data_IF_996712218749
#
_entry.id   IF_996712218749
#
_cell.length_a   1.000
_cell.length_b   1.000
_cell.length_c   1.000
_cell.angle_alpha   90.00
_cell.angle_beta   90.00
_cell.angle_gamma   90.00
#
_symmetry.space_group_name_H-M   'P 1'
#
loop_
_entity.id
_entity.type
_entity.pdbx_description
1 polymer ?
#
# COMPACT_ATOMS: atom_id res chain seq x y z
N UNK A 1 -21.96 12.23 1.45
CA UNK A 1 -20.44 13.01 0.58
C UNK A 1 -19.95 11.58 1.20
N UNK A 2 -19.04 10.45 0.48
CA UNK A 2 -18.25 9.73 0.43
C UNK A 2 -17.08 9.79 1.40
N UNK A 3 -16.66 9.14 2.37
CA UNK A 3 -15.36 9.54 3.33
C UNK A 3 -14.56 8.77 2.28
N UNK A 4 -13.37 9.70 2.63
CA UNK A 4 -11.57 9.17 1.27
C UNK A 4 -10.68 9.37 2.01
N UNK A 5 -9.98 8.75 2.07
CA UNK A 5 -8.51 8.37 2.70
C UNK A 5 -7.49 8.76 1.93
N UNK A 6 -6.56 9.39 2.36
CA UNK A 6 -4.97 10.07 2.01
C UNK A 6 -4.17 9.90 2.79
N UNK A 7 -3.72 8.41 2.93
CA UNK A 7 -2.22 7.93 3.43
C UNK A 7 -0.75 8.91 2.72
N UNK A 8 -0.30 9.56 3.68
CA UNK A 8 0.97 10.21 3.60
C UNK A 8 2.23 9.42 3.95
N UNK A 9 3.30 9.34 2.70
CA UNK A 9 4.38 8.27 2.70
C UNK A 9 5.29 8.96 2.78
N UNK A 10 6.57 9.28 3.91
CA UNK A 10 7.83 9.62 3.33
C UNK A 10 8.69 8.89 2.49
N UNK A 11 9.00 9.24 1.42
CA UNK A 11 9.93 8.36 0.68
C UNK A 11 11.30 9.33 0.32
N UNK A 12 11.93 7.97 0.21
CA UNK A 12 13.73 8.80 0.14
C UNK A 12 13.94 9.11 -1.85
N UNK A 13 13.13 8.47 -2.62
CA UNK A 13 13.32 8.85 -4.32
C UNK A 13 11.84 8.93 -4.61
N UNK A 14 11.06 10.18 -4.85
CA UNK A 14 10.00 10.17 -5.14
C UNK A 14 9.69 9.63 -6.69
N UNK A 15 10.82 10.12 -8.22
CA UNK A 15 10.70 9.17 -9.22
C UNK A 15 10.46 7.41 -8.76
N UNK A 16 11.75 6.88 -8.34
CA UNK A 16 11.37 5.32 -7.93
C UNK A 16 10.55 5.07 -7.43
N UNK A 17 9.69 6.00 -6.36
CA UNK A 17 8.92 5.51 -5.66
C UNK A 17 7.18 5.65 -6.78
N UNK A 18 7.25 6.66 -7.13
CA UNK A 18 6.27 7.08 -8.53
C UNK A 18 5.71 5.44 -9.41
N UNK A 19 7.21 5.03 -9.74
CA UNK A 19 7.19 4.39 -11.21
C UNK A 19 7.02 3.05 -9.96
N UNK A 20 7.47 2.33 -8.99
CA UNK A 20 6.81 1.56 -7.82
C UNK A 20 5.31 1.26 -8.05
N UNK A 21 4.92 2.51 -7.31
CA UNK A 21 3.03 2.45 -6.97
C UNK A 21 2.44 1.88 -8.45
N UNK A 22 3.01 2.54 -9.35
CA UNK A 22 2.34 2.70 -11.24
C UNK A 22 2.47 1.34 -11.42
N UNK A 23 3.53 0.39 -10.98
CA UNK A 23 3.62 -0.89 -11.13
C UNK A 23 3.07 -1.72 -10.40
N UNK A 24 2.41 -1.42 -8.83
CA UNK A 24 1.44 -2.45 -7.84
C UNK A 24 0.35 -1.66 -9.07
N UNK A 25 -0.43 -0.75 -9.89
CA UNK A 25 -1.56 -0.87 -10.25
C UNK A 25 -2.59 0.85 -9.94
N UNK A 26 -1.66 1.76 -8.75
CA UNK A 26 -1.65 2.81 -8.65
C UNK A 26 -1.88 3.83 -9.66
N UNK A 27 -2.80 4.68 -10.16
CA UNK A 27 -2.36 5.95 -11.05
C UNK A 27 -1.99 7.43 -10.03
N UNK A 28 -1.06 7.85 -11.03
CA UNK A 28 -0.63 9.45 -10.82
C UNK A 28 -1.88 10.12 -11.01
N UNK A 29 -2.14 11.02 -10.17
CA UNK A 29 -3.28 12.25 -10.02
C UNK A 29 -2.49 13.70 -10.14
N UNK A 30 -2.71 13.83 -11.47
CA UNK A 30 -1.25 15.17 -12.07
C UNK A 30 -1.69 16.19 -10.97
N UNK A 31 -3.07 16.42 -10.53
CA UNK A 31 -3.36 18.10 -10.19
C UNK A 31 -2.81 17.84 -8.45
N UNK A 32 -2.38 16.84 -8.05
CA UNK A 32 -1.79 16.98 -6.94
C UNK A 32 -0.11 16.33 -6.94
N UNK A 33 0.27 16.27 -8.21
CA UNK A 33 2.00 15.82 -8.17
C UNK A 33 2.70 17.14 -8.03
N UNK A 34 3.55 17.90 -7.78
CA UNK A 34 4.84 18.72 -7.64
C UNK A 34 6.22 17.80 -7.56
N UNK A 35 7.09 18.34 -7.63
CA UNK A 35 8.44 18.11 -7.51
C UNK A 35 8.51 17.90 -6.31
N UNK A 36 7.72 18.17 -5.18
CA UNK A 36 8.02 17.22 -3.66
C UNK A 36 7.53 16.38 -3.12
N UNK A 37 6.27 15.83 -4.26
CA UNK A 37 4.83 15.45 -3.55
C UNK A 37 4.35 14.58 -5.07
N UNK A 38 3.96 13.58 -4.79
CA UNK A 38 2.88 12.97 -5.83
C UNK A 38 1.83 12.21 -5.22
N UNK A 39 0.69 12.50 -6.12
CA UNK A 39 -0.78 11.68 -5.02
C UNK A 39 -1.29 10.13 -6.20
N UNK A 40 -1.30 9.46 -5.56
CA UNK A 40 -1.25 7.68 -6.52
C UNK A 40 -2.83 6.82 -5.74
N UNK A 41 -3.33 7.43 -7.13
CA UNK A 41 -4.77 6.86 -6.68
C UNK A 41 -5.16 5.50 -6.82
N UNK A 42 -5.50 4.70 -5.73
CA UNK A 42 -5.75 3.10 -5.61
C UNK A 42 -7.55 3.21 -6.31
N UNK A 43 -8.26 4.00 -5.65
CA UNK A 43 -9.82 4.12 -5.96
C UNK A 43 -10.15 5.15 -5.95
N UNK A 44 -11.53 5.46 -6.06
CA UNK A 44 -12.20 6.82 -5.88
C UNK A 44 -11.79 7.18 -4.54
N UNK A 45 -11.81 6.45 -3.58
CA UNK A 45 -11.93 6.63 -2.17
C UNK A 45 -10.35 6.75 -1.30
N UNK A 46 -9.62 6.39 -2.31
CA UNK A 46 -8.37 5.65 -1.66
C UNK A 46 -6.97 6.70 -2.25
N UNK A 47 -6.68 7.04 -1.33
CA UNK A 47 -5.31 8.04 -2.06
C UNK A 47 -3.93 7.93 -1.31
N UNK A 48 -2.71 7.61 -1.71
CA UNK A 48 -1.20 7.74 -1.16
C UNK A 48 -0.76 8.94 -1.38
N UNK A 49 -0.22 9.82 -0.50
CA UNK A 49 0.54 10.77 -0.81
C UNK A 49 1.82 9.79 -0.58
N UNK A 50 3.27 10.23 -1.75
CA UNK A 50 4.16 10.06 -1.70
C UNK A 50 5.18 11.28 -1.41
N UNK A 51 5.60 11.88 -0.62
CA UNK A 51 6.29 13.22 0.28
C UNK A 51 7.69 12.60 -0.04
N UNK A 52 8.44 13.69 -0.32
CA UNK A 52 10.03 13.90 -0.20
C UNK A 52 10.09 14.03 1.61
N UNK A 53 11.25 13.73 2.19
CA UNK A 53 11.50 13.72 3.25
C UNK A 53 11.64 15.42 3.74
N UNK A 54 11.74 16.23 3.00
CA UNK A 54 11.60 17.72 3.13
C UNK A 54 9.80 18.08 3.40
N UNK A 55 9.38 17.31 2.62
CA UNK A 55 8.05 18.02 2.65
C UNK A 55 7.32 17.07 3.70
N UNK A 56 7.28 15.87 4.08
CA UNK A 56 7.01 15.48 5.49
C UNK A 56 7.09 16.43 6.62
N UNK A 57 8.42 16.79 6.73
CA UNK A 57 8.86 17.54 7.74
C UNK A 57 8.32 18.77 7.97
N UNK A 58 7.54 19.22 7.27
CA UNK A 58 6.13 20.50 6.93
C UNK A 58 5.32 20.33 7.51
N UNK A 59 4.73 18.69 7.87
CA UNK A 59 3.89 18.18 8.30
C UNK A 59 3.75 17.59 9.68
N UNK A 60 4.83 17.26 10.28
CA UNK A 60 5.92 16.72 11.57
C UNK A 60 7.00 16.70 12.24
N UNK A 61 7.58 17.52 13.41
CA UNK A 61 8.63 17.53 13.56
C UNK A 61 8.79 15.71 14.33
N UNK A 62 7.74 14.95 14.05
CA UNK A 62 8.23 13.92 14.89
C UNK A 62 9.60 13.03 13.90
N UNK A 63 10.16 12.14 14.53
CA UNK A 63 11.41 11.44 13.93
C UNK A 63 10.36 10.75 12.55
N UNK A 64 11.38 10.20 11.79
CA UNK A 64 10.69 9.54 11.05
C UNK A 64 11.60 7.63 11.63
N UNK A 65 10.48 6.61 11.51
CA UNK A 65 10.50 5.00 12.17
C UNK A 65 11.98 4.64 11.47
N UNK A 66 12.90 4.12 12.80
CA UNK A 66 14.39 3.68 12.15
C UNK A 66 13.90 2.73 11.37
N UNK A 67 15.36 2.31 10.44
CA UNK A 67 15.10 1.37 9.15
C UNK A 67 14.67 0.02 9.67
N UNK A 68 13.54 -0.37 9.08
CA UNK A 68 13.26 -2.20 9.75
C UNK A 68 12.36 -1.86 10.35
N UNK A 69 11.84 -0.61 10.97
CA UNK A 69 10.37 -0.88 11.53
C UNK A 69 9.40 -0.42 10.56
N UNK A 70 8.22 -0.66 11.36
CA UNK A 70 6.44 0.15 11.00
C UNK A 70 5.58 0.64 11.81
N UNK A 71 5.19 1.17 11.93
CA UNK A 71 3.96 1.61 12.60
C UNK A 71 2.62 1.07 12.06
N UNK A 72 2.67 0.89 10.79
CA UNK A 72 1.16 0.57 9.94
C UNK A 72 1.68 -0.60 8.95
N UNK A 73 0.46 -1.51 8.66
CA UNK A 73 0.47 -1.69 7.46
C UNK A 73 -1.14 -1.82 6.94
N UNK A 74 -0.99 -1.54 5.47
CA UNK A 74 -2.43 -1.19 4.40
C UNK A 74 -2.48 -2.04 4.12
N UNK A 75 -4.18 -2.91 4.29
CA UNK A 75 -4.03 -3.59 3.66
C UNK A 75 -5.10 -3.76 2.33
N UNK A 76 -4.48 -4.37 1.30
CA UNK A 76 -5.70 -4.02 0.45
C UNK A 76 -6.72 -4.72 -0.32
N UNK A 77 -7.78 -5.03 -0.54
CA UNK A 77 -8.92 -6.30 -0.74
C UNK A 77 -8.51 -6.23 -2.64
N UNK A 78 -8.20 -7.50 -3.21
CA UNK A 78 -8.11 -7.80 -4.45
C UNK A 78 -9.28 -8.55 -4.98
N UNK A 79 -9.37 -8.70 -6.04
CA UNK A 79 -10.56 -9.72 -7.37
C UNK A 79 -10.06 -11.00 -6.86
N UNK A 80 -9.09 -11.27 -6.81
CA UNK A 80 -8.66 -12.85 -6.77
C UNK A 80 -7.51 -13.63 -6.35
N UNK A 81 -6.93 -14.87 -5.89
CA UNK A 81 -5.48 -14.82 -5.31
C UNK A 81 -4.22 -14.78 -6.84
N UNK A 82 -4.64 -14.82 -7.97
CA UNK A 82 -3.63 -14.49 -9.02
C UNK A 82 -3.61 -12.93 -9.02
N UNK A 83 -4.65 -11.86 -8.46
CA UNK A 83 -4.33 -10.28 -8.36
C UNK A 83 -3.06 -10.25 -7.40
N UNK A 84 -3.55 -10.97 -6.24
CA UNK A 84 -2.76 -10.87 -4.79
C UNK A 84 -1.37 -11.52 -5.05
N UNK A 85 -0.91 -12.45 -6.15
CA UNK A 85 0.46 -12.82 -6.32
C UNK A 85 0.76 -11.83 -7.32
N UNK A 86 0.34 -11.33 -8.53
CA UNK A 86 0.09 -10.15 -9.32
C UNK A 86 0.91 -8.94 -8.87
N UNK A 87 0.38 -8.59 -7.90
CA UNK A 87 1.10 -7.36 -6.52
C UNK A 87 2.46 -7.47 -6.06
N UNK A 88 2.32 -9.04 -5.57
CA UNK A 88 3.40 -9.15 -5.07
C UNK A 88 4.68 -9.54 -5.41
N UNK A 89 4.35 -10.24 -6.98
CA UNK A 89 5.73 -10.05 -7.96
C UNK A 89 6.00 -8.73 -8.48
N UNK A 90 4.74 -7.70 -8.78
CA UNK A 90 5.36 -6.61 -9.48
C UNK A 90 6.33 -6.02 -8.06
N UNK A 91 5.88 -5.61 -6.85
CA UNK A 91 6.74 -5.21 -5.97
C UNK A 91 8.08 -5.83 -5.92
N UNK A 92 8.18 -6.75 -5.69
CA UNK A 92 9.81 -7.68 -6.12
C UNK A 92 10.93 -6.99 -7.12
N UNK A 93 9.74 -7.18 -8.12
CA UNK A 93 10.30 -6.68 -9.82
C UNK A 93 10.97 -4.81 -9.71
N UNK A 94 9.92 -4.13 -8.70
CA UNK A 94 10.33 -3.06 -9.13
C UNK A 94 11.18 -2.51 -7.75
N UNK A 95 11.75 -3.18 -6.87
CA UNK A 95 12.74 -2.61 -6.20
C UNK A 95 12.20 -2.50 -4.36
N UNK A 96 11.10 -3.15 -4.42
CA UNK A 96 10.16 -3.56 -3.34
C UNK A 96 10.54 -4.66 -2.87
N UNK A 97 9.96 -5.35 -1.70
CA UNK A 97 10.34 -6.82 -1.18
C UNK A 97 9.06 -7.54 -0.89
N UNK A 98 8.76 -8.62 -1.47
CA UNK A 98 7.59 -9.83 -1.51
C UNK A 98 8.01 -10.76 -0.40
N UNK A 99 6.87 -11.10 -0.38
CA UNK A 99 6.74 -11.93 1.02
C UNK A 99 7.42 -11.55 2.34
N UNK A 100 6.80 -9.96 2.72
CA UNK A 100 8.07 -9.65 3.93
C UNK A 100 7.68 -10.43 5.30
N UNK A 101 6.29 -11.12 5.26
CA UNK A 101 5.74 -11.75 6.37
C UNK A 101 5.25 -13.25 5.57
N UNK A 102 5.08 -14.35 6.08
CA UNK A 102 4.31 -15.59 5.74
C UNK A 102 2.83 -15.36 5.08
N UNK A 103 3.21 -16.62 3.97
CA UNK A 103 1.82 -16.24 3.36
C UNK A 103 0.94 -16.59 4.20
N UNK A 104 -0.40 -15.93 3.78
CA UNK A 104 -1.92 -16.43 4.50
C UNK A 104 -2.42 -17.19 3.72
N UNK A 105 -2.39 -18.47 4.43
CA UNK A 105 -3.49 -19.32 3.73
C UNK A 105 -4.38 -19.64 4.73
N UNK A 106 -5.45 -18.98 4.74
CA UNK A 106 -6.78 -19.72 5.44
C UNK A 106 -7.95 -19.95 4.82
N UNK A 107 -8.73 -20.70 5.03
CA UNK A 107 -9.82 -21.58 3.84
C UNK A 107 -10.52 -20.46 3.25
N UNK A 108 -10.66 -18.94 3.72
CA UNK A 108 -11.95 -17.96 3.34
C UNK A 108 -10.73 -17.06 3.08
N UNK A 109 -9.69 -16.80 3.82
CA UNK A 109 -9.04 -16.05 3.11
C UNK A 109 -7.17 -16.31 2.43
N UNK A 110 -6.66 -15.62 0.73
CA UNK A 110 -5.34 -15.40 0.53
C UNK A 110 -5.15 -14.38 0.82
N UNK A 111 -3.60 -13.87 1.29
CA UNK A 111 -3.44 -13.04 1.66
C UNK A 111 -1.20 -13.08 1.75
N UNK A 112 -0.83 -12.01 1.10
CA UNK A 112 0.64 -11.96 1.04
C UNK A 112 1.20 -10.02 1.23
N UNK A 113 1.97 -10.26 2.37
CA UNK A 113 2.30 -9.09 2.28
C UNK A 113 3.95 -8.42 1.56
N UNK A 114 3.71 -7.02 1.73
CA UNK A 114 4.93 -6.72 0.71
C UNK A 114 5.51 -5.45 1.45
N UNK A 115 6.69 -5.19 1.50
CA UNK A 115 7.03 -3.64 1.73
C UNK A 115 7.56 -2.94 0.32
N UNK A 116 7.28 -1.44 0.44
CA UNK A 116 7.65 -0.96 -0.75
C UNK A 116 9.32 -0.54 -0.37
N UNK A 117 9.86 0.13 -1.64
CA UNK A 117 11.41 0.84 -1.27
C UNK A 117 11.94 1.35 -0.28
N UNK A 118 11.30 2.12 0.87
CA UNK A 118 11.05 2.73 1.65
C UNK A 118 10.60 1.77 2.66
N UNK A 119 10.25 0.79 3.13
CA UNK A 119 9.84 -0.09 3.87
C UNK A 119 8.22 -0.07 4.66
N UNK A 120 7.66 0.81 3.82
CA UNK A 120 6.06 0.78 4.11
C UNK A 120 5.18 -0.68 3.55
N UNK A 121 4.75 -0.99 4.74
CA UNK A 121 3.80 -2.52 4.79
C UNK A 121 2.17 -2.32 4.09
N UNK A 122 2.46 -3.07 2.96
CA UNK A 122 1.42 -3.32 2.14
C UNK A 122 1.10 -4.82 2.16
N UNK A 123 -0.46 -5.18 2.72
CA UNK A 123 -0.89 -6.74 2.46
C UNK A 123 -2.03 -6.63 1.60
N UNK A 124 -1.77 -7.47 0.30
CA UNK A 124 -2.96 -7.54 -0.87
C UNK A 124 -3.68 -9.15 0.01
N UNK A 125 -4.74 -8.71 -0.04
CA UNK A 125 -5.72 -10.15 0.08
C UNK A 125 -6.55 -10.20 -0.62
N UNK A 126 -7.07 -11.23 -0.68
CA UNK A 126 -8.39 -12.02 -1.75
C UNK A 126 -9.21 -12.83 -0.82
N UNK A 127 -10.27 -12.41 -0.66
CA UNK A 127 -11.61 -13.14 -0.10
C UNK A 127 -12.33 -14.37 -0.71
N UNK A 128 -12.52 -14.95 -0.03
CA UNK A 128 -13.41 -16.37 -0.78
C UNK A 128 -14.30 -16.02 -0.60
N UNK A 129 -15.50 -15.75 -1.37
CA UNK A 129 -17.04 -15.48 -1.50
C UNK A 129 -18.02 -16.68 -0.81
N UNK A 130 -17.49 -17.61 -1.08
CA UNK A 130 -18.43 -18.95 -1.30
C UNK A 130 -17.57 -19.23 0.54
N UNK A 131 -16.86 -18.97 1.42
CA UNK A 131 -16.05 -19.79 2.35
C UNK A 131 -16.28 -18.27 3.58
N UNK A 132 -17.00 -17.47 3.04
CA UNK A 132 -16.44 -16.48 4.13
C UNK A 132 -17.84 -16.35 5.49
N UNK A 133 -17.47 -16.59 6.64
CA UNK A 133 -17.80 -17.42 7.36
C UNK A 133 -19.47 -16.37 7.82
N UNK A 134 -20.58 -16.77 8.22
CA UNK A 134 -22.10 -15.67 8.67
C UNK A 134 -21.08 -14.15 9.29
N UNK A 135 -21.85 -12.76 8.96
CA UNK A 135 -21.08 -12.05 9.92
C UNK A 135 -21.59 -12.44 11.46
N UNK A 136 -20.30 -12.37 12.33
CA UNK A 136 -20.95 -12.38 13.75
C UNK A 136 -22.13 -11.33 14.06
N UNK A 137 -22.84 -11.67 14.26
CA UNK A 137 -24.53 -11.06 14.70
C UNK A 137 -23.72 -10.01 16.16
N UNK A 138 -23.32 -8.58 15.65
CA UNK A 138 -22.78 -8.27 17.02
C UNK A 138 -23.78 -8.17 17.81
N UNK A 139 -24.58 -8.86 18.95
CA UNK A 139 -25.02 -8.55 20.29
C UNK A 139 -25.16 -7.57 21.08
#
# INVERSE_FOLDING_TARGET
MTKMIFVSLPVTDLQASIAFYKALGFQPNPQFCDDTSACMVWSETIYTMLLTHAKWRTFTDRPLPPHGSTGVMLSLAMDSRDAVDAMNLAAAANGGQADVNPVQELGFMYGRDLADRDGHLWGAFWMDPAAMPPAATQS
#
